data_IF_242272559633
#
_entry.id   IF_242272559633
#
_cell.length_a   1.000
_cell.length_b   1.000
_cell.length_c   1.000
_cell.angle_alpha   90.00
_cell.angle_beta   90.00
_cell.angle_gamma   90.00
#
_symmetry.space_group_name_H-M   'P 1'
#
loop_
_entity.id
_entity.type
_entity.pdbx_description
1 polymer ?
#
# COMPACT_ATOMS: atom_id res chain seq x y z
N UNK A 1 21.54 -35.14 14.49
CA UNK A 1 20.88 -34.66 13.17
C UNK A 1 21.36 -33.32 13.60
N UNK A 2 21.52 -32.01 12.41
CA UNK A 2 21.68 -30.25 12.67
C UNK A 2 20.04 -30.55 13.35
N UNK A 3 19.94 -29.25 14.26
CA UNK A 3 19.14 -28.66 14.55
C UNK A 3 18.66 -27.78 13.49
N UNK A 4 17.17 -27.73 13.55
CA UNK A 4 16.36 -27.17 12.46
C UNK A 4 16.84 -25.76 12.36
N UNK A 5 16.70 -25.42 13.16
CA UNK A 5 16.79 -23.40 13.64
C UNK A 5 18.44 -23.36 12.98
N UNK A 6 19.23 -24.03 13.47
CA UNK A 6 20.71 -23.99 12.48
C UNK A 6 20.39 -24.40 11.27
N UNK A 7 20.19 -25.56 10.89
CA UNK A 7 19.95 -25.65 9.41
C UNK A 7 19.18 -24.68 8.62
N UNK A 8 18.20 -24.16 8.65
CA UNK A 8 17.50 -23.02 8.13
C UNK A 8 18.30 -21.20 8.46
N UNK A 9 18.89 -21.55 9.32
CA UNK A 9 19.92 -19.91 9.32
C UNK A 9 21.38 -20.30 8.83
N UNK A 10 21.85 -21.21 8.36
CA UNK A 10 22.63 -21.81 7.41
C UNK A 10 22.06 -21.62 6.02
N UNK A 11 21.17 -21.75 5.87
CA UNK A 11 20.76 -21.76 4.27
C UNK A 11 20.37 -20.42 4.18
N UNK A 12 19.74 -19.55 5.23
CA UNK A 12 19.63 -18.38 4.90
C UNK A 12 21.08 -17.30 4.55
N UNK A 13 21.52 -17.54 5.67
CA UNK A 13 23.17 -17.22 5.12
C UNK A 13 23.81 -17.46 4.15
N UNK A 14 23.68 -18.78 3.21
CA UNK A 14 24.04 -19.50 2.00
C UNK A 14 23.33 -17.90 1.01
N UNK A 15 22.26 -17.37 1.20
CA UNK A 15 21.89 -16.80 0.04
C UNK A 15 22.09 -15.36 0.10
N UNK A 16 22.78 -14.74 1.56
CA UNK A 16 23.92 -13.94 1.90
C UNK A 16 24.70 -13.31 0.71
N UNK A 17 25.42 -14.58 0.48
CA UNK A 17 26.72 -14.31 -0.67
C UNK A 17 26.63 -14.44 -2.27
N UNK A 18 25.04 -15.16 -2.34
CA UNK A 18 24.74 -15.40 -3.67
C UNK A 18 23.98 -14.41 -4.05
N UNK A 19 22.51 -13.94 -3.23
CA UNK A 19 21.36 -13.05 -3.22
C UNK A 19 21.40 -12.38 -2.19
N UNK A 20 22.09 -11.40 -1.92
CA UNK A 20 21.53 -10.79 -0.31
C UNK A 20 20.44 -9.89 -0.23
N UNK A 21 19.77 -9.58 -1.09
CA UNK A 21 18.56 -9.39 -0.94
C UNK A 21 17.42 -10.29 -0.32
N UNK A 22 17.18 -11.49 -1.09
CA UNK A 22 16.59 -12.17 -0.18
C UNK A 22 16.87 -12.62 1.22
N UNK A 23 18.41 -12.70 1.25
CA UNK A 23 18.81 -13.08 2.75
C UNK A 23 18.50 -12.17 3.92
N UNK A 24 18.27 -10.39 3.64
CA UNK A 24 17.76 -9.56 4.32
C UNK A 24 16.27 -9.92 4.54
N UNK A 25 15.81 -10.12 3.33
CA UNK A 25 14.55 -10.00 3.35
C UNK A 25 13.71 -11.05 4.37
N UNK A 26 14.77 -12.55 4.20
CA UNK A 26 13.97 -13.59 4.81
C UNK A 26 14.48 -13.30 6.49
N UNK A 27 15.74 -12.45 6.63
CA UNK A 27 15.90 -12.65 8.23
C UNK A 27 15.35 -11.35 8.67
N UNK A 28 14.22 -10.87 7.95
CA UNK A 28 13.72 -9.59 8.93
C UNK A 28 12.10 -10.38 8.74
N UNK A 29 11.91 -11.89 8.33
CA UNK A 29 10.25 -12.54 8.82
C UNK A 29 10.82 -13.08 9.88
N UNK A 30 9.83 -12.92 10.99
CA UNK A 30 9.67 -14.21 12.15
C UNK A 30 9.54 -15.68 11.05
N UNK A 31 10.36 -16.77 12.21
CA UNK A 31 9.98 -18.19 11.80
C UNK A 31 9.42 -18.88 12.66
N UNK A 32 8.46 -19.67 12.22
CA UNK A 32 8.05 -20.84 13.80
C UNK A 32 7.90 -22.24 12.70
N UNK A 33 8.97 -23.03 13.76
CA UNK A 33 8.73 -24.30 13.53
C UNK A 33 7.39 -25.04 14.16
N UNK A 34 6.41 -25.98 13.29
CA UNK A 34 5.61 -26.54 13.33
C UNK A 34 5.10 -26.97 12.48
N UNK A 35 4.40 -27.85 12.78
CA UNK A 35 3.16 -29.21 12.44
C UNK A 35 1.50 -28.44 11.45
N UNK A 36 1.85 -27.26 11.64
CA UNK A 36 0.59 -26.80 11.17
C UNK A 36 0.40 -26.79 9.50
N UNK A 37 2.06 -26.90 9.14
CA UNK A 37 2.32 -26.75 7.74
C UNK A 37 2.99 -28.04 7.22
N UNK A 38 2.67 -28.96 6.20
CA UNK A 38 3.01 -30.04 5.82
C UNK A 38 4.35 -29.96 5.06
N UNK A 39 4.80 -29.04 4.72
CA UNK A 39 6.26 -28.31 3.91
C UNK A 39 6.67 -27.28 4.74
N UNK A 40 7.15 -25.80 3.75
CA UNK A 40 7.45 -24.75 4.06
C UNK A 40 6.25 -23.75 3.39
N UNK A 41 6.18 -23.02 4.45
CA UNK A 41 4.91 -21.56 4.35
C UNK A 41 4.95 -20.67 4.74
N UNK A 42 4.05 -19.91 4.03
CA UNK A 42 3.77 -18.29 4.52
C UNK A 42 2.38 -18.03 5.18
N UNK A 43 2.77 -17.71 6.67
CA UNK A 43 1.28 -16.87 7.18
C UNK A 43 1.95 -15.83 7.06
N UNK A 44 0.36 -15.35 6.98
CA UNK A 44 -0.07 -13.81 6.75
C UNK A 44 -0.65 -13.34 8.27
N UNK A 45 -0.38 -12.66 9.01
CA UNK A 45 -1.02 -11.79 10.14
C UNK A 45 -0.86 -9.83 10.20
N UNK A 46 -1.57 -9.58 11.15
CA UNK A 46 -2.09 -8.35 11.72
C UNK A 46 -0.24 -7.57 11.48
N UNK A 47 0.60 -8.25 11.99
CA UNK A 47 2.35 -7.92 11.75
C UNK A 47 2.82 -8.22 10.84
N UNK A 48 2.39 -8.70 9.57
CA UNK A 48 3.03 -9.02 8.44
C UNK A 48 3.36 -10.44 8.67
N UNK A 49 4.39 -11.00 7.50
CA UNK A 49 4.49 -12.70 6.97
C UNK A 49 5.31 -13.47 7.71
N UNK A 50 4.79 -14.26 8.56
CA UNK A 50 5.72 -15.49 9.07
C UNK A 50 6.06 -16.65 8.29
N UNK A 51 7.37 -16.75 8.31
CA UNK A 51 7.66 -18.52 7.77
C UNK A 51 7.85 -19.57 8.60
N UNK A 52 6.72 -20.33 8.20
CA UNK A 52 6.03 -21.37 9.15
C UNK A 52 7.07 -22.47 8.48
N UNK A 53 7.60 -23.43 8.87
CA UNK A 53 8.39 -24.83 8.89
C UNK A 53 8.29 -25.82 9.40
N UNK A 54 8.20 -27.36 8.61
CA UNK A 54 7.75 -28.36 9.17
C UNK A 54 9.52 -29.18 9.17
N UNK A 55 9.74 -29.34 10.37
CA UNK A 55 11.03 -30.19 10.73
C UNK A 55 11.23 -31.16 9.64
N UNK A 56 10.37 -32.08 9.72
CA UNK A 56 10.48 -33.55 8.59
C UNK A 56 10.73 -33.22 7.67
N UNK A 57 10.14 -31.99 6.63
CA UNK A 57 9.98 -32.12 5.40
C UNK A 57 11.01 -31.50 4.82
N UNK A 58 11.52 -30.40 6.04
CA UNK A 58 12.87 -29.45 5.70
C UNK A 58 14.36 -30.07 6.40
N UNK A 59 14.08 -31.35 6.84
CA UNK A 59 15.23 -31.93 7.54
C UNK A 59 15.84 -33.65 6.43
N UNK A 60 14.37 -34.34 6.33
CA UNK A 60 14.28 -35.22 5.98
C UNK A 60 13.91 -35.51 4.39
N UNK A 61 12.69 -34.82 4.00
CA UNK A 61 12.47 -34.60 2.47
C UNK A 61 13.08 -33.66 1.74
N UNK A 62 13.52 -32.67 2.03
CA UNK A 62 14.80 -31.53 1.12
C UNK A 62 16.28 -32.00 1.44
N UNK A 63 16.60 -33.39 0.15
CA UNK A 63 17.72 -34.19 0.50
C UNK A 63 19.28 -33.17 0.36
N UNK A 64 18.88 -32.06 0.00
CA UNK A 64 20.47 -31.04 -0.36
C UNK A 64 20.04 -29.67 0.07
N UNK A 65 21.21 -28.63 0.46
CA UNK A 65 20.92 -27.94 0.73
C UNK A 65 20.46 -27.14 -0.53
N UNK A 66 20.67 -27.41 -1.82
CA UNK A 66 20.11 -26.66 -2.76
C UNK A 66 19.05 -26.84 -2.90
N UNK A 67 18.05 -27.62 -2.58
CA UNK A 67 16.32 -27.71 -2.44
C UNK A 67 15.99 -26.71 -0.92
N UNK A 68 16.76 -27.01 -0.26
CA UNK A 68 16.45 -26.10 0.96
C UNK A 68 16.54 -24.56 0.32
N UNK A 69 17.35 -24.20 0.05
CA UNK A 69 17.88 -22.80 -0.69
C UNK A 69 16.56 -22.53 -1.49
N UNK A 70 16.02 -23.07 -2.02
CA UNK A 70 15.16 -22.91 -3.59
C UNK A 70 13.59 -22.84 -2.69
N UNK A 71 13.51 -24.16 -1.92
CA UNK A 71 12.19 -23.83 -1.31
C UNK A 71 12.26 -22.67 -0.26
N UNK A 72 13.10 -22.08 0.59
CA UNK A 72 13.24 -20.72 1.21
C UNK A 72 13.23 -20.05 0.62
N UNK A 73 13.95 -19.52 -0.66
CA UNK A 73 13.72 -18.54 -1.66
C UNK A 73 12.53 -18.30 -2.40
N UNK A 74 11.73 -19.70 -2.46
CA UNK A 74 10.25 -19.33 -3.35
C UNK A 74 9.73 -18.78 -2.31
N UNK A 75 9.50 -19.18 -1.20
CA UNK A 75 8.37 -18.71 -0.19
C UNK A 75 8.81 -16.90 -0.18
N UNK A 76 10.47 -16.77 0.01
CA UNK A 76 10.89 -15.17 0.09
C UNK A 76 10.50 -14.58 -1.34
N UNK A 77 10.20 -14.80 -2.70
CA UNK A 77 10.12 -14.44 -3.86
C UNK A 77 8.58 -14.13 -3.76
N UNK A 78 7.39 -14.77 -3.14
CA UNK A 78 6.30 -14.55 -2.98
C UNK A 78 5.66 -13.33 -1.95
N UNK A 79 6.83 -12.87 -0.70
CA UNK A 79 6.40 -11.86 -0.26
C UNK A 79 7.09 -10.77 -1.33
N UNK A 80 8.31 -10.91 -1.83
CA UNK A 80 9.04 -9.72 -2.55
C UNK A 80 7.59 -9.48 -3.93
N UNK A 81 7.16 -10.27 -4.53
CA UNK A 81 6.56 -10.36 -5.12
C UNK A 81 4.82 -9.54 -4.71
N UNK A 82 4.70 -10.06 -3.33
CA UNK A 82 3.57 -9.40 -2.59
C UNK A 82 2.10 -9.98 -2.94
N UNK A 83 2.23 -11.69 -3.18
CA UNK A 83 1.25 -12.39 -3.62
C UNK A 83 0.73 -12.51 -2.99
N UNK A 84 1.04 -12.90 -1.46
CA UNK A 84 0.07 -12.94 -0.55
C UNK A 84 -0.62 -11.93 0.02
N UNK A 85 -0.09 -10.62 -0.09
CA UNK A 85 -0.94 -9.75 -0.26
C UNK A 85 -2.48 -9.59 -1.16
N UNK A 86 -2.21 -9.94 -2.55
CA UNK A 86 -3.02 -9.77 -3.82
C UNK A 86 -3.95 -10.84 -3.99
N UNK A 87 -4.25 -12.04 -2.70
CA UNK A 87 -5.57 -12.79 -3.16
C UNK A 87 -6.72 -12.14 -2.60
N UNK A 88 -7.79 -11.90 -2.89
CA UNK A 88 -8.79 -11.90 -2.58
C UNK A 88 -10.21 -13.19 -2.69
N UNK A 89 -10.59 -12.41 -1.84
CA UNK A 89 -11.97 -13.33 -1.91
C UNK A 89 -13.27 -13.97 -3.36
N UNK A 90 -12.49 -13.09 -4.43
CA UNK A 90 -12.98 -12.90 -5.46
C UNK A 90 -12.40 -13.70 -6.71
N UNK A 91 -11.49 -14.17 -6.22
CA UNK A 91 -10.02 -15.16 -6.83
C UNK A 91 -10.33 -17.37 -6.39
N UNK A 92 -10.34 -17.60 -7.41
CA UNK A 92 -10.24 -19.05 -7.29
C UNK A 92 -8.72 -19.57 -6.31
N UNK A 93 -9.01 -19.85 -5.37
CA UNK A 93 -7.78 -19.50 -4.09
C UNK A 93 -7.12 -20.97 -5.12
N UNK A 94 -7.24 -22.35 -5.18
CA UNK A 94 -6.03 -22.89 -5.52
C UNK A 94 -5.51 -22.33 -7.16
N UNK A 95 -6.48 -22.11 -8.25
CA UNK A 95 -5.76 -21.45 -9.13
C UNK A 95 -5.03 -20.03 -9.36
N UNK A 96 -5.04 -19.43 -8.43
CA UNK A 96 -4.44 -18.24 -8.18
C UNK A 96 -2.73 -18.85 -7.44
N UNK A 97 -3.15 -19.98 -6.79
CA UNK A 97 -1.72 -20.34 -5.83
C UNK A 97 -0.84 -21.02 -6.64
N UNK A 98 -1.43 -21.59 -8.14
CA UNK A 98 -0.62 -22.24 -9.16
C UNK A 98 -0.01 -20.96 -10.13
N UNK A 99 -0.61 -20.19 -10.11
CA UNK A 99 -0.73 -18.97 -10.86
C UNK A 99 0.68 -18.25 -10.23
N UNK A 100 0.63 -17.92 -8.79
CA UNK A 100 1.54 -17.50 -7.91
C UNK A 100 2.81 -18.32 -8.19
N UNK A 101 2.68 -19.83 -8.30
CA UNK A 101 3.80 -20.31 -8.54
C UNK A 101 4.52 -20.67 -9.94
N UNK A 102 3.50 -20.41 -10.69
CA UNK A 102 3.89 -20.18 -11.94
C UNK A 102 5.10 -18.60 -12.00
N UNK A 103 5.08 -17.69 -11.72
CA UNK A 103 5.74 -16.61 -11.53
C UNK A 103 7.03 -16.83 -10.65
N UNK A 104 7.20 -17.30 -9.43
CA UNK A 104 8.07 -17.49 -8.63
C UNK A 104 9.00 -18.72 -8.66
N UNK A 105 8.56 -19.47 -9.55
CA UNK A 105 9.42 -20.90 -10.03
C UNK A 105 10.51 -20.49 -10.96
N UNK A 106 10.21 -19.18 -12.06
CA UNK A 106 10.82 -18.63 -12.98
C UNK A 106 11.69 -18.46 -12.73
N UNK A 107 12.26 -17.69 -11.05
CA UNK A 107 13.52 -16.88 -10.66
C UNK A 107 14.23 -17.90 -9.38
N UNK A 108 13.65 -19.02 -9.52
CA UNK A 108 14.07 -20.55 -8.58
C UNK A 108 15.18 -21.08 -9.92
N UNK A 109 15.98 -21.79 -9.21
CA UNK A 109 17.20 -22.62 -10.49
C UNK A 109 16.09 -23.84 -10.84
N UNK A 110 15.67 -24.46 -11.85
CA UNK A 110 14.78 -25.58 -12.39
C UNK A 110 15.10 -26.79 -11.30
N UNK A 111 16.50 -26.93 -11.51
CA UNK A 111 17.74 -28.36 -11.02
C UNK A 111 17.50 -28.58 -9.46
N UNK A 112 17.01 -27.02 -9.05
CA UNK A 112 17.09 -26.99 -7.07
C UNK A 112 15.72 -27.14 -7.29
N UNK A 113 14.13 -27.24 -7.67
CA UNK A 113 13.25 -27.05 -7.37
C UNK A 113 12.76 -28.64 -7.52
N UNK A 114 12.00 -28.99 -6.49
CA UNK A 114 11.48 -30.19 -6.38
C UNK A 114 10.81 -31.01 -7.29
N UNK A 115 10.58 -32.11 -7.83
CA UNK A 115 10.05 -32.65 -9.06
C UNK A 115 8.81 -32.39 -9.38
N UNK A 116 7.86 -32.00 -8.32
CA UNK A 116 6.86 -31.69 -8.68
C UNK A 116 6.16 -30.43 -8.62
N UNK A 117 7.21 -29.51 -8.69
CA UNK A 117 7.61 -28.16 -8.47
C UNK A 117 6.14 -27.79 -9.68
N UNK A 118 5.35 -26.72 -9.70
CA UNK A 118 4.87 -26.26 -11.13
C UNK A 118 5.50 -24.94 -11.99
N UNK A 119 5.80 -25.68 -13.08
CA UNK A 119 6.58 -24.75 -13.94
C UNK A 119 5.64 -24.25 -15.01
N UNK A 120 6.60 -23.46 -15.95
CA UNK A 120 5.60 -22.71 -17.14
C UNK A 120 5.77 -24.65 -18.31
N UNK A 121 6.58 -25.37 -18.14
CA UNK A 121 6.74 -26.50 -19.08
C UNK A 121 5.55 -27.28 -18.71
N UNK A 122 5.14 -27.13 -17.37
CA UNK A 122 3.84 -28.27 -16.85
C UNK A 122 2.34 -27.56 -17.53
N UNK A 123 2.53 -26.40 -18.19
CA UNK A 123 1.33 -25.89 -19.32
C UNK A 123 2.22 -25.70 -20.45
N UNK A 124 2.78 -26.46 -21.32
CA UNK A 124 2.96 -26.12 -22.88
C UNK A 124 1.90 -26.17 -23.69
N UNK A 125 0.82 -26.62 -23.48
CA UNK A 125 -0.57 -26.47 -23.78
C UNK A 125 -0.48 -24.78 -24.10
N UNK A 126 -0.62 -24.21 -23.57
CA UNK A 126 -1.02 -22.88 -23.29
C UNK A 126 -0.19 -21.83 -23.74
N UNK A 127 1.37 -22.43 -23.72
CA UNK A 127 2.29 -21.39 -24.77
C UNK A 127 2.20 -19.99 -24.04
N UNK A 128 2.14 -20.47 -22.12
CA UNK A 128 2.47 -18.87 -21.57
C UNK A 128 3.52 -17.98 -21.89
N UNK A 129 3.67 -16.99 -21.65
CA UNK A 129 4.96 -16.18 -21.85
C UNK A 129 6.09 -16.37 -20.50
N UNK A 130 7.03 -16.12 -20.54
CA UNK A 130 7.79 -16.20 -19.65
C UNK A 130 7.62 -14.81 -18.86
N UNK A 131 8.11 -14.71 -18.01
CA UNK A 131 8.05 -12.84 -17.28
C UNK A 131 7.21 -12.63 -17.29
N UNK A 132 5.85 -13.10 -17.33
CA UNK A 132 4.65 -12.05 -17.43
C UNK A 132 3.76 -12.22 -15.91
N UNK A 133 2.71 -11.48 -15.74
CA UNK A 133 2.46 -11.17 -14.77
C UNK A 133 1.68 -12.38 -14.00
N UNK A 134 1.12 -12.33 -12.30
CA UNK A 134 0.64 -12.79 -11.67
C UNK A 134 -0.98 -13.05 -12.74
N UNK A 135 -1.66 -11.89 -12.86
CA UNK A 135 -2.74 -11.88 -13.13
C UNK A 135 -3.06 -12.38 -14.96
N UNK A 136 -1.95 -12.43 -15.73
CA UNK A 136 -1.79 -12.89 -16.91
C UNK A 136 -2.23 -14.44 -16.83
N UNK A 137 -1.15 -14.91 -15.71
CA UNK A 137 -1.49 -16.25 -15.74
C UNK A 137 -2.38 -16.85 -14.81
N UNK A 138 -2.89 -16.28 -14.06
CA UNK A 138 -4.64 -16.67 -13.15
C UNK A 138 -5.53 -16.41 -14.59
N UNK A 139 -5.46 -15.34 -15.48
CA UNK A 139 -6.29 -15.41 -16.31
C UNK A 139 -6.48 -16.05 -17.21
N UNK A 140 -5.02 -16.87 -17.66
CA UNK A 140 -5.27 -18.05 -18.62
C UNK A 140 -5.65 -19.25 -17.85
N UNK A 141 -5.37 -19.44 -16.31
CA UNK A 141 -5.89 -20.91 -16.32
C UNK A 141 -7.15 -20.99 -16.06
N UNK A 142 -7.58 -19.80 -15.25
CA UNK A 142 -8.90 -19.73 -14.96
C UNK A 142 -9.98 -20.80 -16.42
N UNK A 143 -9.33 -20.06 -17.43
CA UNK A 143 -10.78 -20.04 -18.64
C UNK A 143 -10.30 -21.84 -18.90
N UNK A 144 -9.54 -22.47 -18.21
CA UNK A 144 -9.50 -24.63 -17.93
C UNK A 144 -10.33 -24.70 -16.73
N UNK A 145 -10.35 -23.92 -15.35
CA UNK A 145 -10.69 -24.72 -14.13
C UNK A 145 -12.38 -24.50 -14.87
N UNK A 146 -12.77 -26.09 -13.64
CA UNK A 146 -14.16 -26.69 -13.49
C UNK A 146 -14.38 -27.14 -12.11
N UNK A 147 -14.91 -26.36 -10.95
CA UNK A 147 -15.20 -26.47 -9.70
C UNK A 147 -14.82 -28.43 -9.33
N UNK A 148 -15.23 -29.57 -10.04
CA UNK A 148 -15.03 -30.71 -10.01
C UNK A 148 -13.53 -30.89 -10.24
N UNK A 149 -12.77 -29.92 -10.16
CA UNK A 149 -10.93 -30.52 -10.45
C UNK A 149 -10.62 -30.69 -9.01
N UNK A 150 -11.09 -29.74 -7.54
CA UNK A 150 -10.90 -29.37 -6.51
C UNK A 150 -11.66 -30.61 -5.37
N UNK A 151 -12.68 -30.89 -6.05
CA UNK A 151 -13.65 -32.14 -4.56
C UNK A 151 -12.77 -33.22 -4.41
N UNK A 152 -11.76 -34.32 -5.54
CA UNK A 152 -11.44 -34.84 -5.14
C UNK A 152 -10.46 -35.15 -4.15
N UNK A 153 -10.54 -34.63 -2.94
CA UNK A 153 -9.63 -34.15 -1.37
C UNK A 153 -10.45 -34.34 -0.28
N UNK A 154 -11.56 -34.66 0.05
CA UNK A 154 -11.94 -35.52 1.36
C UNK A 154 -13.21 -36.45 0.99
N UNK A 155 -13.05 -37.42 0.99
CA UNK A 155 -13.67 -38.88 0.94
C UNK A 155 -13.25 -40.03 2.66
N UNK A 156 -14.60 -38.67 3.23
CA UNK A 156 -15.28 -39.67 4.60
C UNK A 156 -16.60 -39.59 4.68
N UNK A 157 -17.19 -40.93 4.22
CA UNK A 157 -18.30 -41.46 4.24
C UNK A 157 -18.82 -40.75 5.35
N UNK A 158 -20.80 -40.55 5.05
CA UNK A 158 -21.64 -41.85 5.71
C UNK A 158 -22.83 -41.78 5.09
N UNK A 159 -23.27 -43.09 5.12
CA UNK A 159 -24.43 -43.28 4.26
C UNK A 159 -25.24 -43.06 5.00
N UNK A 160 -26.49 -42.66 4.03
CA UNK A 160 -28.01 -42.56 4.85
C UNK A 160 -28.74 -42.91 3.71
N UNK A 161 -29.18 -44.04 4.28
CA UNK A 161 -30.54 -44.89 3.67
C UNK A 161 -31.97 -44.05 3.47
N UNK A 162 -32.94 -43.75 2.28
CA UNK A 162 -33.86 -43.35 2.85
C UNK A 162 -35.04 -43.37 1.23
N UNK A 163 -35.36 -44.10 1.10
CA UNK A 163 -37.23 -44.38 1.09
C UNK A 163 -37.47 -43.12 0.10
N UNK A 164 -38.07 -44.03 -1.17
CA UNK A 164 -39.29 -44.27 -1.80
C UNK A 164 -40.95 -44.07 -1.53
N UNK A 165 -41.11 -43.62 -2.88
CA UNK A 165 -42.25 -42.47 -2.55
C UNK A 165 -43.07 -42.73 -4.46
N UNK A 166 -43.69 -43.66 -4.90
CA UNK A 166 -44.15 -43.75 -5.89
C UNK A 166 -45.25 -42.43 -6.51
N UNK A 167 -45.65 -43.15 -8.27
CA UNK A 167 -46.92 -42.33 -8.57
C UNK A 167 -47.00 -40.99 -9.05
N UNK A 168 -47.43 -40.55 -10.42
CA UNK A 168 -48.56 -40.59 -11.17
C UNK A 168 -48.31 -40.35 -12.39
N UNK A 169 -49.64 -41.29 -13.13
CA UNK A 169 -49.38 -41.34 -14.39
C UNK A 169 -50.24 -39.33 -15.45
N UNK A 170 -49.66 -39.70 -15.89
CA UNK A 170 -50.53 -38.69 -17.24
C UNK A 170 -50.00 -38.23 -18.50
N UNK A 171 -50.57 -39.17 -19.58
CA UNK A 171 -50.84 -39.47 -20.98
C UNK A 171 -51.41 -37.79 -21.70
N UNK A 172 -50.23 -37.92 -22.56
CA UNK A 172 -50.89 -36.67 -23.57
C UNK A 172 -49.96 -36.04 -24.40
N UNK A 173 -50.39 -37.36 -25.29
CA UNK A 173 -50.17 -36.46 -27.07
C UNK A 173 -49.27 -35.37 -28.05
N UNK A 174 -48.38 -35.97 -28.88
CA UNK A 174 -47.97 -35.46 -30.08
C UNK A 174 -48.16 -33.60 -30.21
N UNK A 175 -46.72 -34.13 -31.37
CA UNK A 175 -46.09 -32.60 -31.57
C UNK A 175 -44.67 -32.66 -31.96
N UNK A 176 -44.69 -33.34 -33.32
CA UNK A 176 -43.86 -33.50 -34.38
C UNK A 176 -43.20 -31.63 -34.38
N UNK A 177 -41.57 -31.40 -33.69
CA UNK A 177 -40.84 -30.25 -34.09
C UNK A 177 -39.28 -31.07 -34.38
N UNK A 178 -38.73 -31.16 -36.06
CA UNK A 178 -37.41 -31.43 -36.26
C UNK A 178 -36.60 -30.16 -35.38
N UNK A 179 -35.68 -30.56 -34.13
CA UNK A 179 -35.13 -30.18 -33.09
C UNK A 179 -33.53 -30.07 -33.73
N UNK A 180 -32.97 -29.71 -34.73
CA UNK A 180 -31.37 -29.26 -34.93
C UNK A 180 -30.80 -29.49 -33.57
N UNK A 181 -30.05 -31.07 -33.64
CA UNK A 181 -28.64 -31.21 -33.00
C UNK A 181 -27.92 -30.31 -33.08
N UNK A 182 -27.56 -29.29 -31.98
CA UNK A 182 -26.94 -28.87 -30.87
C UNK A 182 -25.68 -29.75 -30.82
N UNK A 183 -24.88 -29.77 -31.42
CA UNK A 183 -23.70 -30.80 -31.58
C UNK A 183 -22.55 -30.28 -30.21
N UNK A 184 -22.31 -31.13 -29.56
CA UNK A 184 -21.18 -31.07 -28.09
C UNK A 184 -20.04 -30.86 -28.82
N UNK A 185 -19.50 -29.18 -28.84
CA UNK A 185 -18.60 -29.19 -29.24
C UNK A 185 -17.77 -29.33 -29.06
N UNK A 186 -16.87 -30.41 -29.78
CA UNK A 186 -15.78 -31.30 -28.98
C UNK A 186 -15.20 -29.86 -28.72
N UNK A 187 -14.45 -30.04 -27.12
CA UNK A 187 -13.23 -29.47 -26.86
C UNK A 187 -12.21 -30.04 -27.59
N UNK A 188 -11.40 -28.61 -28.08
CA UNK A 188 -9.72 -28.62 -28.64
C UNK A 188 -8.86 -29.74 -28.29
N UNK A 189 -8.16 -31.08 -28.53
CA UNK A 189 -6.99 -31.65 -27.94
C UNK A 189 -6.34 -30.77 -26.94
N UNK A 190 -6.30 -29.21 -27.31
CA UNK A 190 -5.66 -28.68 -26.73
C UNK A 190 -6.04 -28.09 -25.42
N UNK A 191 -7.45 -27.82 -25.30
CA UNK A 191 -8.23 -27.51 -24.13
C UNK A 191 -8.13 -28.36 -23.09
N UNK A 192 -8.38 -29.96 -23.64
CA UNK A 192 -8.30 -30.87 -22.67
C UNK A 192 -6.75 -30.81 -21.93
N UNK A 193 -5.58 -30.71 -22.76
CA UNK A 193 -4.25 -30.94 -22.50
C UNK A 193 -4.15 -30.03 -21.00
N UNK A 194 -4.46 -28.50 -21.19
CA UNK A 194 -4.30 -27.14 -20.39
C UNK A 194 -5.46 -27.69 -19.03
N UNK A 195 -6.63 -28.31 -19.43
CA UNK A 195 -7.33 -28.71 -18.11
C UNK A 195 -7.06 -29.87 -17.30
N UNK A 196 -6.12 -31.10 -18.24
CA UNK A 196 -5.21 -31.82 -17.41
C UNK A 196 -4.41 -31.64 -17.13
N UNK A 197 -3.49 -30.41 -17.28
CA UNK A 197 -2.63 -30.02 -16.70
C UNK A 197 -2.76 -29.49 -15.68
N UNK A 198 -3.74 -28.28 -15.31
CA UNK A 198 -4.21 -27.64 -14.65
C UNK A 198 -4.74 -28.35 -13.55
N UNK A 199 -5.30 -29.65 -13.75
CA UNK A 199 -5.94 -30.89 -12.40
C UNK A 199 -4.75 -31.56 -12.10
N UNK A 200 -3.55 -31.64 -12.92
CA UNK A 200 -2.39 -32.06 -12.20
C UNK A 200 -1.77 -31.33 -11.50
N UNK A 201 -1.67 -30.00 -11.52
CA UNK A 201 -1.06 -28.99 -10.64
C UNK A 201 -1.53 -28.82 -9.68
N UNK A 202 -3.04 -28.82 -9.97
CA UNK A 202 -3.35 -28.91 -8.18
C UNK A 202 -3.81 -29.68 -7.52
N UNK A 203 -3.17 -30.72 -7.87
CA UNK A 203 -2.98 -32.05 -7.07
C UNK A 203 -1.85 -31.98 -6.69
N UNK A 204 -0.72 -31.72 -7.29
CA UNK A 204 0.92 -31.40 -6.75
C UNK A 204 1.40 -30.07 -5.79
N UNK A 205 0.22 -29.33 -5.96
CA UNK A 205 1.04 -28.45 -4.79
C UNK A 205 1.24 -28.58 -3.50
N UNK A 206 2.17 -29.16 -3.49
CA UNK A 206 2.87 -29.46 -2.21
C UNK A 206 3.95 -28.55 -1.19
N UNK A 207 4.59 -28.00 -2.71
CA UNK A 207 6.15 -27.25 -2.35
C UNK A 207 5.36 -25.93 -1.63
N UNK A 208 4.73 -25.01 -1.61
CA UNK A 208 4.73 -23.90 -1.20
C UNK A 208 3.18 -23.84 -0.27
N UNK A 209 3.12 -24.26 1.13
CA UNK A 209 1.77 -24.11 1.58
C UNK A 209 0.92 -22.82 1.79
N UNK A 210 0.23 -22.32 0.86
CA UNK A 210 -0.43 -20.85 0.53
C UNK A 210 -1.73 -20.92 1.75
N UNK A 211 -1.98 -22.16 2.12
CA UNK A 211 -3.30 -22.48 3.32
C UNK A 211 -3.46 -21.43 4.06
N UNK A 212 -2.10 -20.75 4.63
CA UNK A 212 -1.84 -19.53 5.65
C UNK A 212 -2.02 -17.74 4.95
N UNK A 213 -2.06 -18.16 4.03
CA UNK A 213 -2.64 -16.80 3.42
C UNK A 213 -3.76 -16.22 3.59
N UNK A 214 -4.08 -15.31 4.50
CA UNK A 214 -4.84 -14.69 4.66
C UNK A 214 -5.59 -13.98 3.70
N UNK A 215 -6.76 -12.73 4.29
CA UNK A 215 -7.60 -11.23 2.98
C UNK A 215 -5.94 -10.48 3.93
N UNK A 216 -5.49 -9.85 3.11
CA UNK A 216 -4.53 -8.53 3.27
C UNK A 216 -5.01 -7.52 3.61
N UNK A 217 -5.11 -6.92 4.69
CA UNK A 217 -5.85 -5.70 5.07
C UNK A 217 -4.81 -4.57 4.71
N UNK A 218 -4.82 -3.45 4.61
CA UNK A 218 -4.18 -2.29 4.42
C UNK A 218 -2.63 -1.83 5.42
N UNK A 219 -2.54 -2.55 6.71
CA UNK A 219 -1.76 -2.56 7.47
C UNK A 219 -0.83 -3.46 7.37
N UNK A 220 -1.07 -4.64 6.89
CA UNK A 220 -0.43 -5.72 6.67
C UNK A 220 0.21 -6.18 5.13
N UNK A 221 -0.67 -5.03 4.47
CA UNK A 221 0.25 -4.64 3.28
C UNK A 221 1.24 -3.61 2.97
N UNK A 222 0.90 -3.13 4.23
CA UNK A 222 2.42 -1.83 4.65
C UNK A 222 3.51 -2.58 5.16
N UNK A 223 2.91 -3.26 5.96
CA UNK A 223 4.25 -4.62 6.56
C UNK A 223 5.55 -4.74 5.68
N UNK A 224 4.53 -5.68 4.78
CA UNK A 224 5.10 -6.36 3.57
C UNK A 224 6.10 -5.45 2.85
N UNK A 225 5.69 -3.88 2.52
CA UNK A 225 6.81 -3.40 1.34
C UNK A 225 7.48 -2.57 2.91
N UNK A 226 7.10 -2.54 3.80
CA UNK A 226 8.30 -1.72 4.63
C UNK A 226 9.53 -3.14 5.14
N UNK A 227 8.64 -4.24 4.71
CA UNK A 227 10.15 -5.47 4.47
C UNK A 227 10.98 -5.50 3.49
N UNK A 228 10.19 -4.80 2.08
CA UNK A 228 10.58 -5.05 0.43
C UNK A 228 11.82 -3.75 0.54
N UNK A 229 11.50 -2.40 1.43
CA UNK A 229 12.25 -1.41 1.38
C UNK A 229 13.56 -1.64 2.36
N UNK A 230 13.21 -2.37 3.57
CA UNK A 230 14.25 -2.94 4.44
C UNK A 230 15.49 -3.34 3.64
N UNK A 231 14.95 -4.54 2.89
CA UNK A 231 15.86 -5.36 2.22
C UNK A 231 16.81 -4.71 1.24
N UNK A 232 15.78 -3.77 0.47
CA UNK A 232 16.73 -2.85 -0.61
C UNK A 232 18.05 -2.39 -0.01
N UNK A 233 17.76 -1.81 1.16
CA UNK A 233 18.12 -0.76 1.74
C UNK A 233 19.46 -1.34 2.41
N UNK A 234 19.20 -2.57 3.00
CA UNK A 234 20.63 -3.39 3.30
C UNK A 234 21.21 -3.74 1.90
N UNK A 235 20.61 -3.88 0.66
CA UNK A 235 21.53 -4.55 -0.42
C UNK A 235 22.32 -4.33 -0.92
N UNK A 236 23.68 -3.83 -0.90
CA UNK A 236 24.81 -3.47 -1.44
C UNK A 236 24.40 -2.88 -2.57
N UNK A 237 24.76 -1.57 -3.51
CA UNK A 237 24.10 -1.92 -4.67
C UNK A 237 24.66 -2.27 -5.95
N UNK A 238 26.00 -2.40 -5.67
CA UNK A 238 26.91 -3.66 -6.34
C UNK A 238 25.93 -4.83 -6.79
N UNK A 239 25.09 -5.37 -5.62
CA UNK A 239 24.62 -6.58 -5.43
C UNK A 239 22.72 -6.72 -6.24
N UNK A 240 22.32 -5.27 -6.42
CA UNK A 240 21.06 -4.92 -7.20
C UNK A 240 21.13 -5.82 -8.41
N UNK A 241 21.94 -5.96 -9.10
CA UNK A 241 21.49 -6.58 -10.49
C UNK A 241 20.92 -7.91 -10.19
N UNK A 242 21.39 -8.84 -8.78
CA UNK A 242 20.96 -10.01 -8.85
C UNK A 242 18.90 -10.15 -8.34
N UNK A 243 18.68 -8.85 -8.11
CA UNK A 243 16.99 -8.46 -7.70
C UNK A 243 16.53 -8.70 -9.04
N UNK A 244 14.78 -9.64 -8.87
CA UNK A 244 14.43 -9.17 -10.31
C UNK A 244 13.46 -8.12 -10.82
N UNK A 245 13.90 -8.08 -12.10
CA UNK A 245 13.53 -6.24 -12.54
C UNK A 245 12.20 -6.75 -11.73
N UNK A 246 11.57 -6.97 -11.90
CA UNK A 246 10.17 -7.17 -11.59
C UNK A 246 9.79 -6.53 -10.59
N UNK A 247 10.82 -7.29 -9.17
CA UNK A 247 10.93 -6.91 -7.71
C UNK A 247 11.51 -5.49 -7.89
N UNK A 248 12.46 -5.05 -8.89
CA UNK A 248 12.99 -3.79 -8.75
C UNK A 248 12.23 -2.90 -8.73
N UNK A 249 11.11 -2.87 -10.14
CA UNK A 249 10.54 -2.37 -10.43
C UNK A 249 9.03 -1.91 -9.47
N UNK A 250 8.71 -2.53 -8.75
CA UNK A 250 7.75 -3.16 -7.49
C UNK A 250 8.22 -2.14 -6.30
N UNK A 251 9.09 -2.25 -6.09
CA UNK A 251 10.00 -1.39 -5.12
C UNK A 251 10.01 0.41 -5.66
N UNK A 252 10.50 0.35 -7.32
CA UNK A 252 10.84 1.43 -7.21
C UNK A 252 9.19 2.41 -7.16
N UNK A 253 7.95 1.83 -7.68
CA UNK A 253 6.59 2.39 -7.49
C UNK A 253 5.89 2.46 -6.06
N UNK A 254 6.36 1.33 -5.28
CA UNK A 254 6.13 1.72 -3.40
C UNK A 254 7.12 2.50 -3.18
N UNK A 255 8.54 2.90 -3.55
CA UNK A 255 9.06 4.01 -3.27
C UNK A 255 8.83 5.51 -3.69
N UNK A 256 7.74 5.47 -4.90
CA UNK A 256 7.53 6.63 -5.43
C UNK A 256 5.90 6.82 -4.76
N UNK A 257 5.47 6.34 -4.53
CA UNK A 257 4.10 6.69 -3.91
C UNK A 257 4.29 6.99 -2.11
N UNK A 258 5.38 6.74 -1.60
CA UNK A 258 5.96 6.50 -0.38
C UNK A 258 6.87 8.10 0.01
N UNK A 259 7.37 8.66 -1.41
CA UNK A 259 7.87 9.37 -1.31
C UNK A 259 7.32 10.35 -0.42
N UNK A 260 7.90 11.22 0.16
CA UNK A 260 6.71 12.21 1.37
C UNK A 260 6.43 12.74 0.71
N UNK A 261 5.31 12.97 0.36
CA UNK A 261 4.28 14.25 -0.15
C UNK A 261 4.73 14.89 1.62
N UNK A 262 5.16 16.06 1.20
CA UNK A 262 6.06 16.83 2.41
C UNK A 262 4.82 17.10 2.64
N UNK A 263 4.14 16.65 4.13
CA UNK A 263 3.00 16.26 4.82
C UNK A 263 3.01 17.70 4.77
N UNK A 264 2.08 18.52 3.87
CA UNK A 264 1.90 20.02 3.44
C UNK A 264 1.10 20.68 5.27
N UNK A 265 0.65 19.99 5.85
CA UNK A 265 -0.29 20.07 7.41
C UNK A 265 1.02 20.14 8.39
N UNK A 266 2.07 19.27 8.18
CA UNK A 266 2.93 19.49 8.91
C UNK A 266 3.84 20.75 8.79
N UNK A 267 4.07 20.88 7.78
CA UNK A 267 4.96 22.48 7.55
C UNK A 267 3.94 23.80 7.93
N UNK A 268 2.66 23.32 7.39
CA UNK A 268 1.91 24.60 8.04
C UNK A 268 1.48 24.76 9.82
N UNK A 269 1.81 23.73 10.65
CA UNK A 269 2.18 23.28 11.97
C UNK A 269 3.40 23.96 12.17
N UNK A 270 3.52 23.77 11.78
CA UNK A 270 5.55 24.04 12.17
C UNK A 270 5.75 25.41 11.54
N UNK A 271 5.24 26.09 10.72
CA UNK A 271 5.22 27.45 10.77
C UNK A 271 4.76 27.97 11.47
N UNK A 272 3.39 27.84 11.92
CA UNK A 272 1.86 28.01 12.69
C UNK A 272 2.66 28.29 13.99
N UNK A 273 4.03 27.05 14.57
CA UNK A 273 4.54 27.50 15.93
C UNK A 273 5.57 27.94 15.76
N UNK A 274 6.27 28.19 14.92
CA UNK A 274 7.58 29.12 15.22
C UNK A 274 7.30 30.63 15.76
N UNK A 275 6.70 31.26 16.46
CA UNK A 275 6.86 32.57 16.96
C UNK A 275 7.78 32.61 18.26
N UNK A 276 7.79 33.99 18.06
CA UNK A 276 8.89 34.76 19.00
C UNK A 276 8.21 36.19 20.20
N UNK A 277 6.63 35.56 20.27
CA UNK A 277 6.25 35.52 21.19
C UNK A 277 5.59 34.89 22.59
N UNK A 278 6.31 34.70 23.30
CA UNK A 278 5.76 33.99 24.56
C UNK A 278 5.31 34.49 25.78
N UNK A 279 4.01 33.74 26.69
CA UNK A 279 3.03 34.27 27.41
C UNK A 279 3.23 33.34 28.26
N UNK A 280 4.22 33.65 29.80
CA UNK A 280 4.53 32.73 31.10
C UNK A 280 2.74 32.99 32.04
N UNK A 281 2.39 31.96 31.42
CA UNK A 281 1.30 31.12 32.83
C UNK A 281 1.73 30.76 33.74
N UNK A 282 1.13 31.08 34.95
CA UNK A 282 1.25 30.23 36.12
C UNK A 282 0.09 28.81 36.03
N UNK A 283 1.17 27.80 36.52
CA UNK A 283 -0.01 26.45 36.63
C UNK A 283 0.33 26.12 37.88
N UNK A 284 -1.21 25.45 38.65
CA UNK A 284 -0.78 24.30 39.68
C UNK A 284 -0.98 22.94 39.56
N UNK A 285 -0.68 22.75 37.68
CA UNK A 285 -0.46 21.67 37.43
C UNK A 285 1.25 21.07 37.20
N UNK A 286 2.09 22.34 37.51
CA UNK A 286 3.88 21.95 37.20
C UNK A 286 4.14 22.65 38.61
N UNK A 287 4.98 22.16 38.76
CA UNK A 287 5.95 22.52 40.00
C UNK A 287 7.15 23.49 39.62
N UNK A 288 6.97 24.72 40.43
CA UNK A 288 8.16 25.89 39.82
C UNK A 288 9.56 24.82 39.87
N UNK A 289 10.39 24.66 38.55
CA UNK A 289 11.80 24.13 39.35
C UNK A 289 12.83 25.17 39.97
N UNK A 290 12.33 26.41 40.07
CA UNK A 290 13.32 27.55 41.26
C UNK A 290 13.01 26.68 42.39
N UNK A 291 11.91 26.98 43.03
CA UNK A 291 11.44 26.99 44.01
C UNK A 291 10.86 25.28 44.64
N UNK A 292 10.41 24.56 43.83
CA UNK A 292 10.27 23.08 43.92
C UNK A 292 8.45 23.44 44.60
N UNK A 293 8.08 24.39 44.76
CA UNK A 293 6.47 24.55 44.98
C UNK A 293 5.63 24.78 43.91
N UNK A 294 4.30 24.96 43.95
CA UNK A 294 3.19 25.40 43.24
C UNK A 294 2.99 26.36 43.44
N UNK A 295 2.35 27.65 42.11
CA UNK A 295 2.33 27.40 40.74
C UNK A 295 3.54 27.23 39.96
N UNK A 296 4.09 26.35 39.27
CA UNK A 296 5.07 26.54 38.27
C UNK A 296 4.79 27.74 37.08
N UNK A 297 5.57 27.57 35.88
CA UNK A 297 5.46 28.13 35.03
C UNK A 297 5.17 27.73 34.09
N UNK A 298 4.22 27.70 33.06
CA UNK A 298 3.78 27.41 31.49
C UNK A 298 4.20 28.56 30.21
N UNK A 299 5.05 27.92 29.65
CA UNK A 299 5.19 28.58 28.33
C UNK A 299 4.29 29.09 27.63
N UNK A 300 3.70 29.98 26.60
CA UNK A 300 2.48 29.51 26.10
C UNK A 300 3.40 30.73 24.90
N UNK A 301 3.35 30.02 23.92
CA UNK A 301 4.03 30.78 22.53
C UNK A 301 2.50 31.18 21.43
N UNK A 302 2.10 32.70 21.48
CA UNK A 302 0.91 32.87 20.75
C UNK A 302 1.69 33.54 19.28
N UNK A 303 0.84 33.04 18.60
CA UNK A 303 1.08 33.62 17.10
C UNK A 303 0.04 34.75 16.53
N UNK A 304 0.66 35.75 15.82
CA UNK A 304 -0.45 36.19 15.26
C UNK A 304 0.15 35.58 13.72
N UNK A 305 -1.23 35.06 12.86
CA UNK A 305 -0.94 34.62 11.30
C UNK A 305 -2.22 35.59 10.82
N UNK A 306 -1.70 35.83 9.48
CA UNK A 306 -2.85 36.08 8.62
C UNK A 306 -2.77 35.49 7.13
N UNK A 307 -4.06 34.83 7.25
CA UNK A 307 -4.44 33.75 6.08
C UNK A 307 -4.74 34.68 4.74
N UNK A 308 -4.04 34.42 3.86
CA UNK A 308 -4.93 35.15 2.97
C UNK A 308 -5.44 33.79 2.09
N UNK A 309 -6.54 33.97 1.16
CA UNK A 309 -7.57 33.12 0.41
C UNK A 309 -7.49 34.45 -1.18
N UNK A 310 -7.10 33.56 -2.32
CA UNK A 310 -7.17 33.79 -3.25
C UNK A 310 -8.59 33.41 -3.48
N UNK A 311 -9.42 34.59 -3.95
CA UNK A 311 -10.88 34.75 -4.33
C UNK A 311 -11.17 34.30 -6.19
N UNK A 312 -10.32 33.83 -6.61
CA UNK A 312 -10.50 34.19 -8.40
C UNK A 312 -11.12 32.93 -8.69
N UNK A 313 -11.97 31.80 -8.09
CA UNK A 313 -12.81 30.81 -8.83
C UNK A 313 -12.25 29.82 -8.56
N UNK A 314 -11.13 29.62 -8.65
CA UNK A 314 -10.02 28.23 -9.10
C UNK A 314 -10.04 27.42 -7.65
N UNK A 315 -10.61 27.90 -6.49
CA UNK A 315 -10.32 27.35 -5.04
C UNK A 315 -11.38 26.31 -5.05
N UNK A 316 -11.54 25.14 -5.05
CA UNK A 316 -12.71 24.30 -4.65
C UNK A 316 -13.45 24.10 -3.20
N UNK A 317 -14.17 23.82 -3.34
CA UNK A 317 -14.94 24.10 -1.93
C UNK A 317 -14.32 22.82 -0.81
N UNK A 318 -13.75 21.53 -1.74
CA UNK A 318 -13.09 20.57 -0.19
C UNK A 318 -11.47 21.33 -0.36
N UNK A 319 -10.93 21.55 -1.05
CA UNK A 319 -9.89 22.05 -0.69
C UNK A 319 -9.70 23.34 0.30
N UNK A 320 -10.47 24.12 0.20
CA UNK A 320 -10.77 24.85 1.01
C UNK A 320 -11.16 24.65 2.79
N UNK A 321 -12.00 23.51 2.88
CA UNK A 321 -12.60 22.94 3.81
C UNK A 321 -11.09 22.07 4.70
N UNK A 322 -10.53 21.68 3.81
CA UNK A 322 -9.41 20.38 4.05
C UNK A 322 -8.20 21.57 5.10
N UNK A 323 -7.97 22.81 4.44
CA UNK A 323 -7.28 23.96 4.54
C UNK A 323 -7.22 24.40 5.83
N UNK A 324 -8.91 24.78 6.06
CA UNK A 324 -9.19 25.25 7.22
C UNK A 324 -9.50 24.48 8.37
N UNK A 325 -9.30 23.37 8.00
CA UNK A 325 -9.56 21.98 8.89
C UNK A 325 -8.17 22.12 10.30
N UNK A 326 -7.08 22.39 9.32
CA UNK A 326 -5.84 22.71 9.78
C UNK A 326 -5.11 23.84 10.80
N UNK A 327 -6.16 25.20 9.99
CA UNK A 327 -6.16 26.54 10.13
C UNK A 327 -6.88 26.27 11.44
N UNK A 328 -8.11 25.63 11.72
CA UNK A 328 -8.82 25.48 13.17
C UNK A 328 -8.20 24.80 13.81
N UNK A 329 -6.92 23.66 13.46
CA UNK A 329 -6.26 23.52 14.57
C UNK A 329 -5.45 24.49 15.26
N UNK A 330 -4.97 25.00 14.31
CA UNK A 330 -3.87 26.30 14.57
C UNK A 330 -4.25 27.43 15.47
N UNK A 331 -5.34 27.36 15.61
CA UNK A 331 -6.48 28.40 16.53
C UNK A 331 -7.12 27.78 17.39
N UNK A 332 -7.04 26.47 17.43
CA UNK A 332 -7.48 25.81 18.60
C UNK A 332 -6.40 25.90 19.73
N UNK A 333 -5.32 25.81 18.94
CA UNK A 333 -3.52 25.74 19.96
C UNK A 333 -3.50 27.03 20.33
N UNK A 334 -4.63 28.05 19.93
CA UNK A 334 -3.77 29.37 20.86
C UNK A 334 -3.40 30.44 19.73
N UNK A 335 -3.52 30.32 18.60
CA UNK A 335 -2.56 31.30 17.44
C UNK A 335 -4.45 32.16 17.10
N UNK A 336 -4.27 33.79 17.12
CA UNK A 336 -4.66 34.91 16.80
C UNK A 336 -4.75 34.94 15.15
N UNK A 337 -5.62 34.24 14.46
CA UNK A 337 -5.53 34.49 13.15
C UNK A 337 -6.78 35.28 12.43
N UNK A 338 -6.15 35.84 11.47
CA UNK A 338 -7.01 36.90 11.21
C UNK A 338 -7.12 36.40 9.33
N UNK A 339 -8.17 36.66 8.92
CA UNK A 339 -8.28 35.99 7.45
C UNK A 339 -8.51 37.29 6.76
N UNK A 340 -8.01 37.42 5.55
CA UNK A 340 -8.02 38.36 4.24
C UNK A 340 -8.45 37.45 2.87
N UNK A 341 -9.43 38.39 2.46
CA UNK A 341 -10.04 37.58 1.02
C UNK A 341 -9.65 38.45 0.05
N UNK A 342 -8.92 38.07 -0.95
CA UNK A 342 -8.32 39.27 -1.99
C UNK A 342 -8.36 38.17 -3.30
N UNK A 343 -8.85 39.31 -4.35
CA UNK A 343 -8.46 39.12 -5.95
C UNK A 343 -7.93 40.01 -6.16
N UNK A 344 -7.84 41.20 -7.15
CA UNK A 344 -7.09 41.96 -7.73
C UNK A 344 -7.13 43.43 -6.39
N UNK A 345 -7.98 43.00 -5.57
CA UNK A 345 -8.26 44.37 -4.43
C UNK A 345 -8.21 43.51 -2.94
N UNK A 346 -8.32 44.19 -1.60
CA UNK A 346 -8.78 43.34 -0.71
C UNK A 346 -9.87 43.38 -0.23
N UNK A 347 -10.90 42.45 -0.46
CA UNK A 347 -12.38 42.23 -0.37
C UNK A 347 -12.89 42.30 0.89
N UNK A 348 -12.48 41.17 2.18
CA UNK A 348 -12.49 41.04 3.02
C UNK A 348 -11.61 41.04 4.40
N UNK A 349 -11.46 41.41 5.61
CA UNK A 349 -10.67 41.39 6.52
C UNK A 349 -11.51 41.17 8.08
N UNK A 350 -11.00 39.76 8.18
CA UNK A 350 -12.13 39.32 9.56
C UNK A 350 -10.84 38.82 10.50
N UNK A 351 -11.11 38.36 12.06
CA UNK A 351 -10.94 37.34 12.94
C UNK A 351 -11.42 35.96 12.93
N UNK A 352 -10.39 35.24 12.37
CA UNK A 352 -11.00 33.68 12.19
C UNK A 352 -11.95 33.10 13.87
N UNK A 353 -13.22 32.75 14.06
CA UNK A 353 -13.79 32.26 14.89
C UNK A 353 -13.90 30.75 15.29
N UNK A 354 -13.16 30.06 14.35
CA UNK A 354 -13.30 28.56 14.21
C UNK A 354 -14.12 27.75 12.79
N UNK A 355 -15.03 28.91 12.32
CA UNK A 355 -16.05 28.13 11.66
C UNK A 355 -15.00 28.33 9.93
N UNK A 356 -14.88 27.89 8.76
CA UNK A 356 -14.91 27.86 7.85
C UNK A 356 -15.77 28.95 6.93
N UNK A 357 -15.04 29.76 6.15
CA UNK A 357 -15.85 31.33 5.26
C UNK A 357 -16.81 30.47 4.61
N UNK A 358 -17.89 30.97 4.52
CA UNK A 358 -19.63 29.88 3.80
C UNK A 358 -19.34 30.28 2.37
N UNK A 359 -18.83 31.55 2.07
CA UNK A 359 -18.66 32.07 0.50
C UNK A 359 -17.10 32.65 0.08
N UNK A 360 -16.53 32.73 -0.47
CA UNK A 360 -15.30 33.27 -0.94
C UNK A 360 -16.13 34.49 -1.80
N UNK A 361 -16.08 36.03 -1.79
CA UNK A 361 -16.61 36.60 -2.49
C UNK A 361 -15.50 37.18 -3.31
N UNK A 362 -15.61 36.86 -4.55
CA UNK A 362 -14.13 37.06 -5.35
C UNK A 362 -15.34 36.94 -6.98
N UNK A 363 -14.16 37.03 -7.94
CA UNK A 363 -14.53 36.45 -9.30
C UNK A 363 -13.41 37.76 -10.28
N UNK A 364 -12.25 38.20 -9.82
CA UNK A 364 -11.68 38.95 -10.64
C UNK A 364 -10.36 38.21 -11.02
N UNK A 365 -9.19 38.80 -11.52
CA UNK A 365 -7.96 38.38 -11.60
C UNK A 365 -7.38 38.13 -10.31
N UNK A 366 -6.10 37.43 -9.99
CA UNK A 366 -5.36 37.72 -8.65
C UNK A 366 -4.11 38.38 -8.70
N UNK A 367 -3.72 39.19 -7.87
CA UNK A 367 -3.01 40.04 -7.34
C UNK A 367 -2.17 39.80 -6.24
N UNK A 368 -1.21 39.17 -5.95
CA UNK A 368 -0.61 39.19 -4.38
C UNK A 368 -0.32 40.92 -3.65
N UNK A 369 -0.01 41.51 -4.27
CA UNK A 369 0.66 43.22 -3.67
C UNK A 369 -0.42 43.16 -2.80
N UNK A 370 -1.97 43.48 -3.03
CA UNK A 370 -2.58 44.52 -1.85
C UNK A 370 -2.47 43.25 -0.46
N UNK A 371 -2.30 42.23 0.02
CA UNK A 371 -2.41 41.26 0.97
C UNK A 371 -0.85 41.66 1.49
N UNK A 372 0.28 41.84 0.76
CA UNK A 372 1.62 42.57 1.44
C UNK A 372 1.17 43.79 2.01
N UNK A 373 0.71 44.54 0.87
CA UNK A 373 0.82 46.16 1.50
C UNK A 373 -0.52 46.31 2.26
N UNK A 374 -1.22 45.45 2.68
CA UNK A 374 -2.33 45.29 3.54
C UNK A 374 -1.62 44.89 5.05
N UNK A 375 -0.76 44.08 5.00
CA UNK A 375 0.09 43.86 6.20
C UNK A 375 1.11 45.00 6.39
N UNK A 376 1.90 45.22 5.61
CA UNK A 376 3.08 46.55 6.06
C UNK A 376 2.18 47.53 6.73
N UNK A 377 0.53 48.14 5.93
CA UNK A 377 0.09 49.35 6.42
C UNK A 377 0.20 49.25 7.99
N UNK A 378 -0.46 47.53 8.26
CA UNK A 378 -1.26 47.37 10.00
C UNK A 378 0.21 46.84 10.42
N UNK A 379 1.41 47.21 10.65
CA UNK A 379 2.48 47.08 11.28
C UNK A 379 1.91 46.72 12.96
N UNK A 380 1.25 47.72 13.11
CA UNK A 380 0.41 47.09 14.57
C UNK A 380 -0.16 46.17 14.86
N UNK A 381 -0.53 45.13 14.34
CA UNK A 381 -1.47 44.17 14.06
C UNK A 381 -0.09 42.85 14.40
N UNK A 382 1.22 43.05 13.71
CA UNK A 382 2.67 42.45 13.88
C UNK A 382 2.15 40.94 13.23
N UNK A 383 2.31 40.55 12.75
CA UNK A 383 2.10 39.50 11.96
C UNK A 383 3.11 38.45 12.16
N UNK A 384 2.99 37.36 12.63
CA UNK A 384 4.36 36.40 12.92
C UNK A 384 4.75 35.63 11.69
N UNK A 385 3.71 35.56 10.72
CA UNK A 385 3.51 35.03 9.30
C UNK A 385 1.85 35.18 8.55
N UNK A 386 2.64 35.38 7.14
CA UNK A 386 1.24 35.19 6.29
C UNK A 386 1.15 33.57 5.72
N UNK A 387 0.19 32.74 5.86
CA UNK A 387 -0.24 32.00 4.82
C UNK A 387 -0.97 32.76 3.59
N UNK A 388 -0.59 31.76 2.39
CA UNK A 388 -1.55 32.79 1.25
C UNK A 388 -2.03 31.32 0.57
N UNK A 389 -3.35 30.71 0.21
CA UNK A 389 -3.78 29.79 -0.05
C UNK A 389 -4.12 30.36 -1.84
N UNK A 390 -4.02 30.02 -2.50
CA UNK A 390 -3.83 30.49 -4.15
C UNK A 390 -3.89 29.24 -5.25
N UNK A 391 -4.40 29.10 -6.21
CA UNK A 391 -3.58 28.45 -7.76
C UNK A 391 -2.44 28.69 -8.16
N UNK A 392 -1.76 29.95 -7.47
CA UNK A 392 -0.48 29.96 -8.72
C UNK A 392 -0.86 30.89 -10.19
N UNK A 393 -1.92 31.01 -10.07
CA UNK A 393 -1.84 31.57 -11.60
C UNK A 393 -2.30 33.23 -11.44
N UNK A 394 -0.77 33.96 -11.01
CA UNK A 394 -1.16 35.46 -10.85
C UNK A 394 0.47 35.66 -11.36
N UNK A 395 0.64 37.19 -11.63
CA UNK A 395 1.70 37.51 -11.84
C UNK A 395 2.57 37.93 -10.63
N UNK A 396 4.41 37.71 -10.90
CA UNK A 396 5.14 37.91 -9.76
C UNK A 396 5.02 39.02 -8.73
N UNK A 397 4.31 38.83 -7.51
CA UNK A 397 4.35 40.20 -6.26
C UNK A 397 6.02 41.09 -6.49
N UNK A 398 5.42 42.39 -6.55
CA UNK A 398 6.52 43.28 -6.42
C UNK A 398 6.46 43.82 -5.23
N UNK A 399 5.98 43.59 -4.05
CA UNK A 399 6.07 44.05 -2.66
C UNK A 399 6.52 42.61 -1.50
N UNK A 400 7.62 42.61 -1.07
CA UNK A 400 8.29 41.70 -0.17
C UNK A 400 7.46 41.88 1.04
N UNK A 401 7.19 41.00 0.93
CA UNK A 401 6.22 40.33 2.59
C UNK A 401 6.96 41.01 4.03
N UNK A 402 6.64 41.80 4.64
CA UNK A 402 7.13 42.62 6.24
C UNK A 402 7.27 41.09 6.91
N UNK A 403 6.90 39.98 7.01
CA UNK A 403 7.08 38.62 7.50
C UNK A 403 7.40 37.62 6.80
N UNK A 404 7.07 36.13 7.47
CA UNK A 404 7.06 35.11 7.18
C UNK A 404 6.44 34.88 5.68
N UNK A 405 6.32 34.33 4.92
CA UNK A 405 5.94 33.89 4.09
C UNK A 405 5.63 31.94 3.45
N UNK A 406 4.55 31.46 3.45
CA UNK A 406 4.20 30.23 3.33
C UNK A 406 2.81 30.51 2.46
N UNK A 407 3.22 29.77 1.22
CA UNK A 407 2.39 29.36 -0.41
C UNK A 407 1.67 27.86 0.25
N UNK A 408 0.45 28.32 0.15
CA UNK A 408 0.24 26.66 -0.11
C UNK A 408 -1.33 26.78 -1.18
N UNK A 409 -0.80 25.81 -2.21
CA UNK A 409 -1.12 25.65 -3.49
C UNK A 409 -1.88 24.21 -3.63
N UNK A 410 -3.23 25.31 -4.34
CA UNK A 410 -4.03 23.86 -4.85
C UNK A 410 -3.72 22.62 -5.56
N UNK A 411 -3.95 21.64 -5.64
CA UNK A 411 -3.38 20.40 -6.41
C UNK A 411 -3.22 20.97 -8.12
N UNK A 412 -3.63 21.90 -8.66
CA UNK A 412 -3.69 21.62 -10.03
C UNK A 412 -3.07 23.44 -9.85
N UNK A 413 -1.99 23.76 -8.88
CA UNK A 413 -1.60 25.05 -8.61
C UNK A 413 -0.12 25.40 -9.52
N UNK A 414 0.71 26.59 -9.82
CA UNK A 414 1.98 26.34 -9.98
C UNK A 414 2.99 27.39 -9.14
N UNK A 415 3.91 26.94 -9.63
CA UNK A 415 4.51 27.45 -8.49
C UNK A 415 5.94 28.47 -9.29
N UNK A 416 5.74 28.75 -10.26
CA UNK A 416 6.59 29.67 -11.51
C UNK A 416 6.64 31.19 -11.03
N UNK A 417 5.44 31.67 -10.87
CA UNK A 417 5.67 33.22 -10.32
C UNK A 417 5.69 33.76 -8.91
N UNK A 418 5.92 32.54 -7.87
CA UNK A 418 5.90 32.54 -6.61
C UNK A 418 7.01 33.36 -6.01
N UNK A 419 7.70 34.76 -6.34
CA UNK A 419 8.62 35.23 -5.12
C UNK A 419 8.22 34.98 -3.47
N UNK A 420 9.79 34.97 -3.03
CA UNK A 420 9.26 34.96 -1.46
C UNK A 420 8.97 33.83 -1.06
N UNK A 421 9.25 33.39 0.43
CA UNK A 421 8.33 32.85 1.00
C UNK A 421 9.01 31.04 0.62
N UNK A 422 8.39 30.16 1.16
CA UNK A 422 8.44 28.55 0.33
C UNK A 422 7.16 28.33 0.02
N UNK A 423 6.86 27.37 -0.63
CA UNK A 423 5.53 26.84 -0.99
C UNK A 423 5.34 25.47 -1.03
N UNK A 424 3.94 25.19 -0.36
CA UNK A 424 4.01 23.81 -0.58
C UNK A 424 2.26 23.40 -1.07
N UNK A 425 1.91 22.43 -1.47
CA UNK A 425 0.83 21.77 -2.24
C UNK A 425 -0.22 21.32 -1.39
N UNK A 426 -1.37 21.30 -1.71
CA UNK A 426 -2.45 20.43 -0.87
C UNK A 426 -2.77 18.95 -1.67
N UNK A 427 -2.07 18.03 -1.25
CA UNK A 427 -2.62 16.87 -1.58
C UNK A 427 -3.25 16.17 -0.70
#
# INVERSE_FOLDING_TARGET
MPDIHEAVSRTIIGLLIDEPFFAHLLGSIPREVTDRTETVGLELNSFGPRLLINEEYFLKTLRSEKQRTAVIKHEALHVAFSHCCRRSEKNIKDVFDVAADLVVNQFVRESALPEDAVTLSSFSALRLKPDDTLENYYAALVSHYSPSMSSEGTGGGTGGEGTGGEDDQGEGAGGDTQGSGQGKAGKSKKETAAADALRKALKQQRHGDHQHWGTADTATTYAVENLLIRARDRTPVKDWGSIPGMIGDLIAMILQQRKPQVDWRRRLRLFGTNSRRTRVVHTIKRVSKRFGTRPGIKIKRFQKLLIALDTSGSIDADALELFFSEVRGMWRNGAEVTVIECDCEVQRVYPYRGTTPDAISGGGGTDFDPVFQYARSNRQLQFDGIVYLTDGYAAEPTIAPPCRLLWVLTPDGTKENLAFGSAIELK
#
